data_IF_197767607830
#
_entry.id   IF_197767607830
#
_cell.length_a   1.000
_cell.length_b   1.000
_cell.length_c   1.000
_cell.angle_alpha   90.00
_cell.angle_beta   90.00
_cell.angle_gamma   90.00
#
_symmetry.space_group_name_H-M   'P 1'
#
loop_
_entity.id
_entity.type
_entity.pdbx_description
1 polymer ?
#
# COMPACT_ATOMS: atom_id res chain seq x y z
N UNK A 1 -4.82 -29.47 -17.72
CA UNK A 1 -5.47 -29.60 -16.71
C UNK A 1 -6.16 -28.58 -16.51
N UNK A 2 -7.30 -28.91 -15.70
CA UNK A 2 -8.11 -27.54 -15.43
C UNK A 2 -7.23 -27.39 -13.20
N UNK A 3 -6.92 -25.99 -13.19
CA UNK A 3 -6.45 -25.95 -11.95
C UNK A 3 -7.38 -26.49 -10.46
N UNK A 4 -7.07 -26.84 -9.78
CA UNK A 4 -7.93 -27.57 -8.74
C UNK A 4 -8.04 -26.39 -7.75
N UNK A 5 -8.92 -25.51 -7.73
CA UNK A 5 -9.09 -24.64 -6.83
C UNK A 5 -9.65 -24.78 -5.24
N UNK A 6 -9.27 -24.26 -4.04
CA UNK A 6 -9.73 -24.59 -2.89
C UNK A 6 -11.18 -23.80 -3.28
N UNK A 7 -12.24 -24.78 -2.62
CA UNK A 7 -13.57 -24.18 -2.44
C UNK A 7 -13.77 -23.21 -2.02
N UNK A 8 -13.15 -22.69 -0.35
CA UNK A 8 -13.07 -21.20 0.32
C UNK A 8 -12.63 -20.37 -0.65
N UNK A 9 -12.23 -20.31 -1.47
CA UNK A 9 -11.75 -19.20 -2.69
C UNK A 9 -12.73 -19.34 -3.65
N UNK A 10 -13.22 -20.66 -4.27
CA UNK A 10 -14.10 -20.06 -5.23
C UNK A 10 -15.05 -19.54 -5.23
N UNK A 11 -15.63 -19.87 -3.52
CA UNK A 11 -16.92 -18.96 -3.46
C UNK A 11 -17.06 -17.42 -2.52
N UNK A 12 -15.50 -16.84 -2.93
CA UNK A 12 -15.52 -15.38 -2.67
C UNK A 12 -16.00 -14.56 -3.83
N UNK A 13 -16.69 -13.63 -3.62
CA UNK A 13 -16.75 -12.48 -4.43
C UNK A 13 -15.82 -11.36 -4.78
N UNK A 14 -15.86 -10.74 -5.82
CA UNK A 14 -15.58 -9.91 -6.67
C UNK A 14 -15.51 -8.61 -5.17
N UNK A 15 -14.31 -8.02 -5.28
CA UNK A 15 -14.33 -7.02 -4.38
C UNK A 15 -15.03 -5.65 -4.86
N UNK A 16 -16.25 -5.19 -4.40
CA UNK A 16 -16.77 -4.34 -4.78
C UNK A 16 -16.33 -2.86 -4.57
N UNK A 17 -15.04 -2.70 -4.28
CA UNK A 17 -13.87 -1.64 -4.02
C UNK A 17 -13.43 -1.65 -5.60
N UNK A 18 -12.79 -2.73 -5.77
CA UNK A 18 -12.09 -3.29 -7.41
C UNK A 18 -13.22 -2.81 -8.47
N UNK A 19 -14.37 -3.32 -8.66
CA UNK A 19 -15.40 -3.34 -9.45
C UNK A 19 -15.77 -2.20 -10.03
N UNK A 20 -15.33 -1.06 -9.01
CA UNK A 20 -16.21 0.42 -9.40
C UNK A 20 -14.99 0.96 -9.54
N UNK A 21 -14.15 0.79 -9.14
CA UNK A 21 -13.07 1.16 -9.86
C UNK A 21 -12.09 0.78 -11.26
N UNK A 22 -12.50 -0.44 -11.65
CA UNK A 22 -11.92 -0.78 -12.85
C UNK A 22 -12.90 -0.47 -14.03
N UNK A 23 -14.50 -0.24 -13.64
CA UNK A 23 -15.41 0.46 -14.25
C UNK A 23 -15.25 2.20 -14.47
N UNK A 24 -14.56 2.39 -13.55
CA UNK A 24 -14.18 3.94 -13.73
C UNK A 24 -13.40 4.18 -14.64
N UNK A 25 -12.18 3.55 -14.36
CA UNK A 25 -11.48 3.79 -15.73
C UNK A 25 -11.49 3.27 -16.93
N UNK A 26 -12.21 2.09 -17.23
CA UNK A 26 -13.07 1.47 -18.43
C UNK A 26 -13.98 2.65 -18.87
N UNK A 27 -14.83 3.27 -18.07
CA UNK A 27 -15.38 4.60 -18.82
C UNK A 27 -14.53 5.97 -19.20
N UNK A 28 -13.86 6.32 -18.62
CA UNK A 28 -13.03 7.14 -18.90
C UNK A 28 -11.99 6.74 -20.02
N UNK A 29 -11.51 5.83 -20.65
CA UNK A 29 -11.00 5.03 -21.83
C UNK A 29 -11.48 5.03 -22.73
N UNK A 30 -12.81 4.87 -22.49
CA UNK A 30 -14.18 5.34 -23.20
C UNK A 30 -14.45 6.60 -23.72
N UNK A 31 -13.49 7.93 -23.27
CA UNK A 31 -13.73 8.79 -23.44
C UNK A 31 -14.87 10.15 -22.51
N UNK A 32 -15.63 9.01 -21.68
CA UNK A 32 -16.85 9.54 -20.59
C UNK A 32 -16.22 10.58 -19.69
N UNK A 33 -16.71 11.33 -19.54
CA UNK A 33 -16.69 12.87 -18.36
C UNK A 33 -17.16 11.94 -16.84
N UNK A 34 -15.45 10.98 -16.22
CA UNK A 34 -16.20 10.58 -15.02
C UNK A 34 -15.00 11.10 -14.19
N UNK A 35 -16.21 12.08 -12.96
CA UNK A 35 -15.58 12.26 -11.78
C UNK A 35 -15.54 11.32 -10.80
N UNK A 36 -14.11 10.38 -11.17
CA UNK A 36 -13.77 9.40 -10.26
C UNK A 36 -13.00 10.27 -8.51
N UNK A 37 -13.86 10.09 -7.23
CA UNK A 37 -13.50 10.24 -5.98
C UNK A 37 -13.15 8.68 -5.23
N UNK A 38 -13.01 7.88 -5.76
CA UNK A 38 -12.86 6.90 -5.28
C UNK A 38 -11.15 6.27 -4.96
N UNK A 39 -10.55 7.64 -4.69
CA UNK A 39 -8.66 7.40 -4.31
C UNK A 39 -8.78 6.84 -3.16
N UNK A 40 -7.73 5.72 -3.19
CA UNK A 40 -7.09 5.37 -1.70
C UNK A 40 -6.06 5.30 -1.47
N UNK A 41 -4.82 6.10 -2.29
CA UNK A 41 -3.93 6.66 -2.49
C UNK A 41 -3.78 7.76 -2.24
N UNK A 42 -2.92 8.44 -2.08
CA UNK A 42 -1.87 9.86 -1.73
C UNK A 42 -1.83 10.22 -3.28
N UNK A 43 -2.48 11.16 -3.85
CA UNK A 43 -2.71 11.86 -5.41
C UNK A 43 -1.62 12.89 -5.29
N UNK A 44 -0.63 12.85 -4.02
CA UNK A 44 0.55 13.69 -4.38
C UNK A 44 1.91 12.72 -4.46
N UNK A 45 3.05 13.34 -4.80
CA UNK A 45 4.34 12.40 -5.49
C UNK A 45 4.89 12.49 -4.50
N UNK A 46 5.80 10.92 -4.37
CA UNK A 46 6.16 10.86 -2.96
C UNK A 46 7.46 11.58 -2.98
N UNK A 47 7.84 12.39 -1.44
CA UNK A 47 8.62 13.31 -1.15
C UNK A 47 10.06 13.02 -1.60
N UNK A 48 10.85 14.27 -1.60
CA UNK A 48 12.54 13.69 -2.28
C UNK A 48 13.33 13.21 -1.45
N UNK A 49 13.04 13.83 -0.28
CA UNK A 49 13.82 13.25 1.33
C UNK A 49 13.84 11.52 1.02
N UNK A 50 12.99 11.37 1.17
CA UNK A 50 12.60 9.62 0.48
C UNK A 50 12.83 8.76 -0.65
N UNK A 51 12.80 9.28 -1.60
CA UNK A 51 13.09 9.09 -3.38
C UNK A 51 14.65 8.79 -2.87
N UNK A 52 15.21 10.26 -2.24
CA UNK A 52 16.93 10.02 -2.56
C UNK A 52 16.98 8.61 -1.29
N UNK A 53 16.90 8.62 0.01
CA UNK A 53 17.09 7.63 1.07
C UNK A 53 16.56 6.13 0.17
N UNK A 54 15.72 5.85 -0.21
CA UNK A 54 15.31 4.86 -1.28
C UNK A 54 16.65 4.54 -2.15
N UNK A 55 16.82 5.15 -2.70
CA UNK A 55 17.73 5.71 -4.51
C UNK A 55 19.39 4.89 -3.44
N UNK A 56 19.52 5.74 -2.36
CA UNK A 56 20.80 5.43 -1.55
C UNK A 56 21.66 3.94 -1.05
N UNK A 57 19.84 3.28 -0.55
CA UNK A 57 19.82 2.33 -0.17
C UNK A 57 19.44 1.27 -0.86
N UNK A 58 19.30 1.36 -2.13
CA UNK A 58 18.97 -0.08 -2.83
C UNK A 58 19.91 -1.04 -3.25
N UNK A 59 20.93 -1.08 -3.00
CA UNK A 59 21.99 -1.95 -2.44
C UNK A 59 21.44 -2.92 -1.54
N UNK A 60 21.08 -2.60 -0.56
CA UNK A 60 20.77 -3.77 0.51
C UNK A 60 19.28 -4.92 0.08
N UNK A 61 19.77 -5.65 0.17
CA UNK A 61 19.17 -6.77 -0.16
C UNK A 61 18.83 -8.10 0.41
N UNK A 62 19.66 -7.95 1.82
CA UNK A 62 19.40 -8.75 3.02
C UNK A 62 18.21 -9.09 3.08
N UNK A 63 17.93 -10.59 3.94
CA UNK A 63 16.25 -10.57 4.81
C UNK A 63 16.63 -9.75 5.91
N UNK A 64 15.53 -9.26 6.19
CA UNK A 64 15.57 -8.80 7.87
C UNK A 64 14.84 -9.49 8.73
N UNK A 65 14.41 -9.19 10.10
CA UNK A 65 13.70 -9.46 11.00
C UNK A 65 12.10 -9.56 10.37
N UNK A 66 11.36 -10.26 10.30
CA UNK A 66 9.97 -10.59 10.01
C UNK A 66 9.30 -9.11 11.03
N UNK A 67 9.91 -8.89 11.84
CA UNK A 67 9.22 -7.61 12.86
C UNK A 67 10.14 -6.31 11.78
N UNK A 68 10.55 -6.19 10.89
CA UNK A 68 11.33 -5.06 10.49
C UNK A 68 12.68 -4.48 10.84
N UNK A 69 13.29 -3.62 10.92
CA UNK A 69 14.31 -2.84 11.20
C UNK A 69 14.78 -2.36 12.57
N UNK A 70 14.94 -2.68 13.08
CA UNK A 70 15.39 -2.14 14.52
C UNK A 70 15.51 -0.99 14.96
N UNK A 71 16.30 0.13 13.99
CA UNK A 71 16.04 1.62 14.40
C UNK A 71 14.94 1.51 13.45
N UNK A 72 13.91 1.10 12.50
CA UNK A 72 12.73 1.85 12.05
C UNK A 72 11.53 1.67 13.27
N UNK A 73 11.65 0.62 13.70
CA UNK A 73 10.61 0.39 15.03
C UNK A 73 11.02 1.50 16.07
N UNK A 74 11.86 1.34 16.66
CA UNK A 74 12.30 2.54 17.20
C UNK A 74 12.42 4.08 17.21
N UNK A 75 12.57 4.45 15.76
CA UNK A 75 12.01 5.53 15.06
C UNK A 75 10.64 5.95 15.48
N UNK A 76 9.82 4.90 15.16
CA UNK A 76 8.33 4.66 15.34
C UNK A 76 8.29 5.01 16.13
N UNK A 77 8.45 4.37 17.43
CA UNK A 77 8.03 4.33 18.88
C UNK A 77 8.45 5.84 19.01
N UNK A 78 9.48 6.36 18.88
CA UNK A 78 9.82 7.62 19.55
C UNK A 78 8.57 8.61 18.94
N UNK A 79 8.62 8.51 17.71
CA UNK A 79 7.89 9.32 16.92
C UNK A 79 6.66 9.22 17.79
N UNK A 80 5.77 8.73 18.15
CA UNK A 80 4.48 8.26 19.12
C UNK A 80 4.21 8.36 20.37
N UNK A 81 5.42 8.74 20.70
CA UNK A 81 5.81 9.03 22.24
C UNK A 81 5.86 10.68 22.21
N UNK A 82 6.74 10.64 21.30
CA UNK A 82 6.36 12.85 21.26
C UNK A 82 5.49 13.31 20.36
N UNK A 83 4.62 12.68 19.42
CA UNK A 83 3.61 13.50 19.01
C UNK A 83 2.12 13.10 19.57
N UNK A 84 1.95 11.87 20.51
CA UNK A 84 1.11 11.27 21.17
C UNK A 84 0.97 10.84 22.37
N UNK A 85 2.19 11.28 23.00
CA UNK A 85 2.53 10.31 24.70
C UNK A 85 2.51 9.25 24.48
N UNK A 86 2.67 8.06 23.79
CA UNK A 86 1.95 6.67 23.80
C UNK A 86 3.44 6.52 24.35
N UNK A 87 3.67 5.64 25.32
CA UNK A 87 4.84 4.39 25.71
C UNK A 87 4.87 3.45 24.76
N UNK A 88 5.51 2.83 23.67
CA UNK A 88 5.78 1.79 23.15
C UNK A 88 7.14 1.18 23.48
N UNK A 89 6.87 0.28 24.21
CA UNK A 89 8.27 -0.91 24.52
C UNK A 89 9.07 -1.56 23.14
#
# INVERSE_FOLDING_TARGET
>A
MQPVINNQIGSLKESATLFINQLALKLRSEGQNICHLGFGESPFPVPEPMRIALQENAYRKQYISGYGLPELRKAVAGFFNSEFGYNYS
#
